data_IF_820341829901
#
_entry.id   IF_820341829901
#
_cell.length_a   1.000
_cell.length_b   1.000
_cell.length_c   1.000
_cell.angle_alpha   90.00
_cell.angle_beta   90.00
_cell.angle_gamma   90.00
#
_symmetry.space_group_name_H-M   'P 1'
#
loop_
_entity.id
_entity.type
_entity.pdbx_description
1 polymer ?
#
# COMPACT_ATOMS: atom_id res chain seq x y z
N UNK A 1 -13.03 1.33 -31.90
CA UNK A 1 -12.55 1.81 -30.25
C UNK A 1 -12.60 2.95 -29.75
N UNK A 2 -13.03 3.21 -28.38
CA UNK A 2 -12.79 4.44 -27.77
C UNK A 2 -11.46 5.16 -27.23
N UNK A 3 -11.44 6.51 -27.71
CA UNK A 3 -9.75 6.79 -27.29
C UNK A 3 -9.55 6.81 -26.54
N UNK A 4 -8.44 7.23 -26.26
CA UNK A 4 -7.83 7.60 -24.55
C UNK A 4 -8.18 8.81 -24.19
N UNK A 5 -8.83 9.62 -24.82
CA UNK A 5 -8.92 11.28 -24.37
C UNK A 5 -10.67 11.04 -24.59
N UNK A 6 -10.58 10.22 -24.47
CA UNK A 6 -12.83 10.21 -23.64
C UNK A 6 -12.57 9.79 -22.23
N UNK A 7 -11.53 8.80 -22.24
CA UNK A 7 -11.96 8.87 -20.59
C UNK A 7 -10.98 9.80 -19.72
N UNK A 8 -11.32 10.59 -18.77
CA UNK A 8 -11.35 10.92 -17.44
C UNK A 8 -10.99 9.77 -16.48
N UNK A 9 -9.64 9.48 -16.26
CA UNK A 9 -8.66 8.69 -15.29
C UNK A 9 -9.75 8.72 -13.74
N UNK A 10 -10.13 10.15 -13.12
CA UNK A 10 -10.70 10.22 -11.93
C UNK A 10 -11.87 10.61 -12.23
N UNK A 11 -12.47 9.87 -12.81
CA UNK A 11 -14.10 9.91 -12.94
C UNK A 11 -14.51 8.63 -12.43
N UNK A 12 -15.51 8.73 -11.25
CA UNK A 12 -16.14 7.18 -10.42
C UNK A 12 -16.28 6.39 -11.74
N UNK A 13 -17.11 6.37 -12.86
CA UNK A 13 -16.94 5.28 -13.83
C UNK A 13 -15.97 4.81 -14.62
N UNK A 14 -14.76 5.19 -14.53
CA UNK A 14 -13.52 5.29 -14.78
C UNK A 14 -12.93 4.46 -13.52
N UNK A 15 -13.30 4.77 -12.19
CA UNK A 15 -12.41 4.40 -11.36
C UNK A 15 -12.85 2.83 -10.60
N UNK A 16 -14.48 2.41 -11.03
CA UNK A 16 -15.22 1.31 -10.67
C UNK A 16 -14.82 0.17 -12.06
N UNK A 17 -14.67 0.93 -13.40
CA UNK A 17 -14.06 -0.33 -14.03
C UNK A 17 -12.89 0.34 -14.94
N UNK A 18 -11.75 0.30 -14.76
CA UNK A 18 -10.65 0.97 -15.59
C UNK A 18 -10.28 -0.12 -16.41
N UNK A 19 -11.00 -1.19 -16.83
CA UNK A 19 -10.21 -1.76 -17.90
C UNK A 19 -10.17 -1.59 -19.31
N UNK A 20 -11.56 -0.63 -19.83
CA UNK A 20 -11.37 -0.35 -21.40
C UNK A 20 -10.84 0.79 -21.23
N UNK A 21 -10.53 1.25 -20.27
CA UNK A 21 -9.51 2.72 -20.18
C UNK A 21 -7.77 1.92 -20.47
N UNK A 22 -7.73 1.21 -19.51
CA UNK A 22 -6.02 0.61 -19.68
C UNK A 22 -6.05 0.11 -21.48
N UNK A 23 -6.98 -0.78 -22.00
CA UNK A 23 -6.52 -1.15 -23.55
C UNK A 23 -6.91 0.36 -23.93
N UNK A 24 -7.30 1.05 -23.68
CA UNK A 24 -7.02 2.69 -24.79
C UNK A 24 -5.72 3.15 -24.91
N UNK A 25 -5.20 2.89 -23.13
CA UNK A 25 -3.80 3.26 -22.95
C UNK A 25 -2.79 2.37 -23.75
N UNK A 26 -3.12 1.04 -23.87
CA UNK A 26 -2.20 0.43 -24.27
C UNK A 26 -1.88 0.48 -25.83
N UNK A 27 -3.13 0.52 -26.65
CA UNK A 27 -3.48 0.80 -28.54
C UNK A 27 -2.74 2.47 -28.45
N UNK A 28 -3.49 2.95 -27.48
CA UNK A 28 -3.32 4.41 -28.07
C UNK A 28 -1.42 5.24 -27.85
N UNK A 29 -1.65 5.11 -26.78
CA UNK A 29 -0.66 6.00 -25.76
C UNK A 29 -0.08 5.17 -24.20
N UNK A 30 0.79 4.29 -24.69
CA UNK A 30 1.33 3.76 -23.07
C UNK A 30 2.23 4.71 -22.26
N UNK A 31 2.57 6.08 -22.58
CA UNK A 31 2.78 7.29 -21.62
C UNK A 31 1.96 8.36 -22.40
N UNK A 32 1.53 8.55 -21.44
CA UNK A 32 0.18 9.78 -21.73
C UNK A 32 0.07 11.01 -20.98
N UNK A 33 0.08 11.62 -21.41
CA UNK A 33 -0.50 13.70 -20.53
C UNK A 33 -1.49 13.67 -20.38
N UNK A 34 -2.41 13.53 -19.43
CA UNK A 34 -3.48 13.37 -19.05
C UNK A 34 -3.78 15.05 -19.08
N UNK A 35 -4.85 15.76 -20.03
CA UNK A 35 -5.12 16.87 -20.01
C UNK A 35 -5.62 17.67 -18.69
N UNK A 36 -5.16 18.28 -17.99
CA UNK A 36 -5.54 18.78 -16.88
C UNK A 36 -5.31 18.36 -15.08
N UNK A 37 -4.36 16.88 -15.18
CA UNK A 37 -3.93 16.68 -14.37
C UNK A 37 -2.29 16.52 -13.81
N UNK A 38 -1.83 16.72 -12.86
CA UNK A 38 -0.44 17.47 -12.61
C UNK A 38 0.79 15.76 -13.08
N UNK A 39 -0.11 14.79 -13.49
CA UNK A 39 1.06 13.99 -14.22
C UNK A 39 0.99 12.95 -15.38
N UNK A 40 1.87 12.44 -15.36
CA UNK A 40 2.02 11.94 -16.73
C UNK A 40 1.55 10.15 -16.68
N UNK A 41 0.81 9.55 -16.93
CA UNK A 41 0.58 8.50 -16.67
C UNK A 41 1.30 6.98 -17.42
N UNK A 42 1.91 6.01 -17.03
CA UNK A 42 2.57 5.17 -17.59
C UNK A 42 1.75 3.66 -17.46
N UNK A 43 1.54 3.16 -18.41
CA UNK A 43 0.50 1.90 -18.17
C UNK A 43 1.32 0.67 -18.85
N UNK A 44 2.33 0.57 -19.67
CA UNK A 44 3.06 -0.51 -20.03
C UNK A 44 4.16 -1.31 -19.55
N UNK A 45 3.73 -2.16 -19.64
CA UNK A 45 5.34 -3.32 -18.82
C UNK A 45 6.51 -3.33 -18.69
N UNK A 46 6.79 -2.91 -20.16
CA UNK A 46 8.25 -2.65 -20.49
C UNK A 46 8.81 -1.32 -19.81
N UNK A 47 8.22 -0.45 -19.78
CA UNK A 47 8.42 0.90 -19.86
C UNK A 47 8.44 1.39 -18.65
N UNK A 48 7.28 0.90 -17.40
CA UNK A 48 7.09 0.66 -16.69
C UNK A 48 8.01 -0.06 -15.40
N UNK A 49 8.86 -1.00 -15.68
CA UNK A 49 9.62 -1.65 -15.54
C UNK A 49 11.05 -0.71 -15.27
N UNK A 50 11.04 0.11 -16.47
CA UNK A 50 12.28 0.68 -16.75
C UNK A 50 12.32 1.68 -15.76
N UNK A 51 10.84 2.02 -15.26
CA UNK A 51 10.86 3.60 -14.80
C UNK A 51 11.24 2.98 -12.84
N UNK A 52 10.72 1.88 -12.57
CA UNK A 52 10.84 1.11 -11.60
C UNK A 52 12.18 1.26 -11.26
N UNK A 53 13.22 0.46 -11.87
CA UNK A 53 14.58 -0.26 -12.09
C UNK A 53 15.46 1.15 -11.97
N UNK A 54 14.95 2.26 -12.14
CA UNK A 54 15.74 3.59 -12.35
C UNK A 54 15.49 4.58 -11.05
N UNK A 55 16.15 4.56 -9.67
CA UNK A 55 15.42 5.06 -8.71
C UNK A 55 16.31 6.26 -8.79
N UNK A 56 17.34 6.93 -9.82
CA UNK A 56 18.18 7.96 -9.60
C UNK A 56 17.33 8.63 -10.42
N UNK A 57 16.78 8.62 -11.67
CA UNK A 57 16.12 9.59 -12.54
C UNK A 57 14.75 9.28 -12.04
N UNK A 58 14.00 8.21 -11.46
CA UNK A 58 12.54 8.77 -10.96
C UNK A 58 12.63 8.06 -9.55
N UNK A 59 12.36 9.54 -8.96
CA UNK A 59 12.50 9.43 -7.28
C UNK A 59 11.18 8.59 -6.84
N UNK A 60 11.30 8.43 -5.75
CA UNK A 60 10.35 7.90 -5.36
C UNK A 60 9.96 9.07 -3.92
N UNK A 61 10.65 9.65 -3.56
CA UNK A 61 10.36 11.53 -3.15
C UNK A 61 9.26 11.94 -3.69
N UNK A 62 8.00 12.88 -2.55
CA UNK A 62 6.81 13.10 -2.70
C UNK A 62 5.68 12.89 -3.02
N UNK A 63 5.89 11.64 -3.15
CA UNK A 63 4.57 11.00 -3.38
C UNK A 63 3.58 10.77 -2.50
N UNK A 64 4.05 10.78 -1.41
CA UNK A 64 2.63 10.44 -0.21
C UNK A 64 1.19 11.53 0.15
N UNK A 65 1.46 12.91 -0.46
CA UNK A 65 0.01 13.24 -1.33
C UNK A 65 -0.17 13.98 -2.44
N UNK A 66 -1.10 13.50 -3.30
CA UNK A 66 -1.33 14.39 -4.03
C UNK A 66 -1.87 15.60 -3.44
N UNK A 67 -1.26 17.02 -4.18
CA UNK A 67 -1.99 18.44 -3.72
C UNK A 67 -3.35 18.50 -4.25
N UNK A 68 -3.96 17.32 -4.23
CA UNK A 68 -5.65 17.69 -3.87
C UNK A 68 -5.61 18.34 -2.84
N UNK A 69 -5.30 19.42 -2.59
CA UNK A 69 -5.65 20.05 -1.64
C UNK A 69 -7.19 20.06 -0.57
N UNK A 70 -7.14 19.34 0.40
CA UNK A 70 -8.94 19.31 1.22
C UNK A 70 -9.13 20.10 1.26
N UNK A 71 -10.56 20.22 0.66
CA UNK A 71 -11.76 21.59 0.62
C UNK A 71 -11.97 22.09 1.88
N UNK A 72 -11.56 23.96 1.93
CA UNK A 72 -11.82 24.72 2.98
C UNK A 72 -12.63 24.89 3.55
N UNK A 73 -12.48 24.52 5.19
CA UNK A 73 -13.40 24.44 6.37
C UNK A 73 -12.93 25.76 7.04
N UNK A 74 -14.42 26.15 7.18
CA UNK A 74 -14.58 27.07 8.96
C UNK A 74 -14.56 26.40 10.31
N UNK A 75 -14.23 25.57 10.08
CA UNK A 75 -14.11 24.87 11.92
C UNK A 75 -12.95 24.84 12.63
N UNK A 76 -12.74 25.63 13.06
CA UNK A 76 -10.94 26.15 13.90
C UNK A 76 -10.52 25.19 14.37
N UNK A 77 -11.25 23.96 15.04
CA UNK A 77 -10.31 22.71 15.62
C UNK A 77 -9.82 21.72 14.09
N UNK A 78 -10.66 21.78 13.73
CA UNK A 78 -10.20 20.97 11.61
C UNK A 78 -8.74 22.06 11.02
N UNK A 79 -9.41 22.98 11.14
CA UNK A 79 -7.75 24.00 10.65
C UNK A 79 -6.78 23.43 11.62
N UNK A 80 -7.13 23.70 12.96
CA UNK A 80 -5.74 23.35 13.55
C UNK A 80 -4.95 22.11 13.20
N UNK A 81 -5.72 20.83 13.28
CA UNK A 81 -5.13 19.66 13.29
C UNK A 81 -4.73 19.51 12.05
N UNK A 82 -5.13 20.14 10.32
CA UNK A 82 -4.76 19.89 9.52
C UNK A 82 -3.34 20.52 9.45
N UNK A 83 -3.19 22.01 10.55
CA UNK A 83 -2.28 22.75 9.95
C UNK A 83 -0.59 21.79 10.85
N UNK A 84 -1.08 21.15 12.21
CA UNK A 84 -0.65 20.50 12.90
C UNK A 84 -0.18 19.06 12.11
N UNK A 85 -1.09 18.18 11.04
CA UNK A 85 -0.73 17.55 10.31
C UNK A 85 0.04 17.90 9.41
N UNK A 86 0.03 18.99 8.66
CA UNK A 86 0.80 19.38 7.60
C UNK A 86 2.45 19.87 8.13
N UNK A 87 2.40 20.31 9.07
CA UNK A 87 3.25 20.79 9.61
C UNK A 87 4.55 19.22 10.34
N UNK A 88 3.41 18.66 10.61
CA UNK A 88 4.54 17.19 10.79
C UNK A 88 4.55 16.86 9.68
N UNK A 89 3.72 16.35 8.57
CA UNK A 89 3.99 15.68 7.18
C UNK A 89 5.70 16.61 6.95
N UNK A 90 5.71 17.50 6.87
CA UNK A 90 7.25 18.04 6.37
C UNK A 90 8.48 17.94 7.39
N UNK A 91 8.06 17.82 8.58
CA UNK A 91 9.45 17.20 9.51
C UNK A 91 9.48 15.65 9.74
N UNK A 92 8.45 15.25 9.20
CA UNK A 92 8.55 13.34 9.01
C UNK A 92 9.76 12.86 7.51
N UNK A 93 10.48 12.65 8.06
CA UNK A 93 11.66 12.31 7.24
C UNK A 93 10.88 11.27 6.39
N UNK A 94 11.65 10.80 5.20
CA UNK A 94 11.34 10.11 3.96
C UNK A 94 11.92 8.87 4.69
N UNK A 95 11.17 7.90 4.43
CA UNK A 95 11.61 6.87 4.88
C UNK A 95 10.75 5.53 3.96
N UNK A 96 11.71 4.66 4.00
CA UNK A 96 10.91 2.98 3.24
C UNK A 96 9.96 3.73 1.60
N UNK A 97 9.33 3.81 1.66
CA UNK A 97 8.39 3.85 0.68
C UNK A 97 8.59 5.11 -0.31
N UNK A 98 9.22 6.04 0.61
CA UNK A 98 9.51 7.61 0.35
C UNK A 98 10.61 7.98 -0.16
N UNK A 99 11.44 7.21 0.29
CA UNK A 99 13.03 7.65 0.36
C UNK A 99 13.53 7.30 -1.06
N UNK A 100 14.55 7.76 -1.61
CA UNK A 100 15.78 6.94 -2.66
C UNK A 100 16.82 6.44 -1.63
N UNK A 101 17.58 5.91 -2.82
CA UNK A 101 19.18 5.52 -2.73
C UNK A 101 20.16 7.08 -2.20
N UNK A 102 20.88 6.30 -1.42
CA UNK A 102 21.38 5.62 -0.67
C UNK A 102 20.13 5.62 0.67
N UNK A 103 19.32 6.48 1.20
CA UNK A 103 19.09 6.42 2.68
C UNK A 103 17.74 5.29 2.45
N UNK A 104 16.65 5.16 1.38
CA UNK A 104 16.17 4.13 1.35
C UNK A 104 16.83 2.23 1.77
N UNK A 105 17.92 2.61 1.14
CA UNK A 105 18.41 0.85 1.58
C UNK A 105 19.21 1.03 2.96
N UNK A 106 19.15 1.98 3.74
CA UNK A 106 19.22 1.71 5.14
C UNK A 106 18.26 1.18 6.15
N UNK A 107 17.39 2.22 5.75
CA UNK A 107 15.52 1.65 6.34
C UNK A 107 14.92 -0.02 6.03
N UNK A 108 15.28 0.22 4.70
CA UNK A 108 14.91 -0.93 4.14
C UNK A 108 15.97 -2.34 4.70
N UNK A 109 17.33 -2.34 4.72
CA UNK A 109 17.89 -3.06 6.03
C UNK A 109 16.90 -3.55 7.08
N UNK A 110 17.00 -2.64 7.70
CA UNK A 110 16.00 -2.45 9.31
C UNK A 110 15.01 -4.12 8.76
N UNK A 111 14.16 -3.18 8.39
CA UNK A 111 12.37 -4.05 7.95
C UNK A 111 12.93 -5.29 7.20
N UNK A 112 13.96 -5.49 6.72
CA UNK A 112 13.86 -6.90 5.35
C UNK A 112 14.34 -7.88 7.25
N UNK A 113 15.57 -7.56 7.96
CA UNK A 113 15.60 -8.39 8.67
C UNK A 113 14.46 -9.20 9.92
N UNK A 114 13.42 -8.05 10.02
CA UNK A 114 12.17 -8.62 10.69
C UNK A 114 11.42 -9.48 9.63
N UNK A 115 11.15 -9.50 8.22
CA UNK A 115 10.45 -9.60 7.43
C UNK A 115 11.27 -10.68 6.80
N UNK A 116 12.30 -10.97 6.82
CA UNK A 116 13.47 -12.16 6.36
C UNK A 116 12.47 -13.89 5.96
N UNK A 117 12.79 -13.99 4.76
CA UNK A 117 12.11 -15.33 4.50
C UNK A 117 11.92 -16.48 5.58
N UNK A 118 13.11 -16.76 6.60
CA UNK A 118 12.72 -17.65 7.87
C UNK A 118 11.90 -17.12 8.61
N UNK A 119 11.45 -16.03 9.22
CA UNK A 119 10.27 -15.25 9.82
C UNK A 119 8.93 -15.68 9.47
N UNK A 120 8.66 -15.19 8.36
CA UNK A 120 7.66 -15.03 7.43
C UNK A 120 7.13 -16.48 7.14
N UNK A 121 8.30 -17.52 6.55
CA UNK A 121 7.87 -19.25 7.03
C UNK A 121 7.54 -19.40 8.31
N UNK A 122 8.34 -19.10 9.61
CA UNK A 122 7.67 -19.15 10.93
C UNK A 122 6.74 -18.78 11.15
N UNK A 123 5.21 -18.19 10.50
CA UNK A 123 4.31 -17.43 10.73
C UNK A 123 3.55 -18.49 10.20
N UNK A 124 3.50 -19.28 9.71
CA UNK A 124 2.82 -19.98 8.84
C UNK A 124 1.53 -20.75 10.11
N UNK A 125 2.07 -21.66 11.00
CA UNK A 125 1.20 -21.80 12.24
C UNK A 125 0.57 -21.35 12.67
N UNK A 126 1.21 -19.78 12.75
CA UNK A 126 0.35 -18.64 13.60
C UNK A 126 -0.64 -18.25 12.58
N UNK A 127 -0.80 -17.56 11.07
CA UNK A 127 -1.86 -17.49 10.10
C UNK A 127 -2.48 -18.49 10.29
N UNK A 128 -2.16 -19.96 10.09
CA UNK A 128 -3.70 -21.10 9.83
C UNK A 128 -3.98 -20.92 11.62
N UNK A 129 -3.27 -20.56 12.29
CA UNK A 129 -4.36 -20.93 13.42
C UNK A 129 -5.54 -19.53 13.51
N UNK A 130 -4.83 -18.56 13.13
CA UNK A 130 -5.97 -17.24 12.96
C UNK A 130 -6.96 -17.52 11.82
N UNK A 131 -6.28 -18.49 10.36
CA UNK A 131 -7.34 -18.23 9.67
C UNK A 131 -8.32 -19.35 10.24
N UNK A 132 -8.30 -20.22 10.87
CA UNK A 132 -8.79 -21.72 11.47
C UNK A 132 -10.03 -20.61 12.09
N UNK A 133 -9.81 -19.79 13.55
CA UNK A 133 -10.08 -19.48 14.06
C UNK A 133 -11.53 -18.31 13.77
N UNK A 134 -10.92 -17.47 12.19
CA UNK A 134 -11.74 -16.62 12.06
C UNK A 134 -13.11 -17.64 10.97
N UNK A 135 -12.68 -18.22 10.05
CA UNK A 135 -13.63 -19.22 9.59
C UNK A 135 -14.69 -19.96 10.91
N UNK A 136 -13.77 -21.06 11.88
CA UNK A 136 -14.88 -21.57 13.06
C UNK A 136 -15.98 -20.49 13.49
N UNK A 137 -16.03 -18.74 13.33
CA UNK A 137 -16.57 -17.91 14.01
C UNK A 137 -17.64 -17.82 13.33
N UNK A 138 -17.76 -18.32 11.72
CA UNK A 138 -19.06 -17.97 11.07
C UNK A 138 -19.42 -19.38 9.83
N UNK A 139 -18.83 -20.64 10.45
CA UNK A 139 -18.84 -21.60 9.21
C UNK A 139 -20.48 -22.03 9.72
N UNK A 140 -20.61 -21.72 10.84
CA UNK A 140 -21.96 -22.74 10.57
C UNK A 140 -23.37 -21.42 10.64
N UNK A 141 -23.02 -20.19 9.84
CA UNK A 141 -24.17 -19.11 9.94
C UNK A 141 -24.63 -19.29 7.88
N UNK A 142 -23.98 -19.95 7.25
CA UNK A 142 -24.14 -20.38 5.79
C UNK A 142 -24.12 -19.26 5.00
N UNK A 143 -23.26 -18.24 5.39
CA UNK A 143 -23.37 -16.59 4.66
C UNK A 143 -22.35 -16.27 5.53
N UNK A 144 -21.43 -14.91 4.98
CA UNK A 144 -20.25 -14.51 5.63
C UNK A 144 -20.49 -12.96 4.88
N UNK A 145 -19.93 -12.08 5.26
CA UNK A 145 -19.47 -10.66 4.46
C UNK A 145 -17.83 -10.97 4.60
N UNK A 146 -17.16 -11.56 3.47
CA UNK A 146 -15.91 -12.30 3.70
C UNK A 146 -14.93 -11.13 3.62
N UNK A 147 -15.28 -9.55 2.87
CA UNK A 147 -14.25 -8.17 3.22
C UNK A 147 -14.34 -8.20 5.00
N UNK A 148 -15.25 -8.03 5.70
CA UNK A 148 -15.16 -7.86 7.43
C UNK A 148 -15.27 -8.40 8.30
N UNK A 149 -15.17 -10.02 7.55
CA UNK A 149 -15.61 -10.91 8.86
C UNK A 149 -13.82 -11.58 8.77
N UNK A 150 -13.15 -11.61 7.54
CA UNK A 150 -12.00 -12.26 7.05
C UNK A 150 -10.77 -11.40 6.30
N UNK A 151 -10.99 -10.94 5.39
CA UNK A 151 -10.06 -10.32 4.79
C UNK A 151 -9.56 -9.11 5.41
N UNK A 152 -10.39 -8.31 5.91
CA UNK A 152 -9.60 -7.21 7.23
C UNK A 152 -9.07 -7.93 8.37
N UNK A 153 -9.52 -8.57 8.49
CA UNK A 153 -9.26 -9.63 10.37
C UNK A 153 -7.88 -9.76 10.39
N UNK A 154 -7.66 -10.84 9.09
CA UNK A 154 -6.24 -11.53 9.21
C UNK A 154 -5.04 -10.88 9.03
N UNK A 155 -5.10 -9.53 7.90
CA UNK A 155 -3.46 -9.13 7.53
C UNK A 155 -3.32 -7.87 8.98
N UNK A 156 -4.22 -7.73 9.40
CA UNK A 156 -4.80 -6.85 10.61
C UNK A 156 -4.09 -7.51 11.72
N UNK A 157 -4.52 -8.79 11.83
CA UNK A 157 -4.03 -9.23 12.95
C UNK A 157 -2.38 -9.67 13.00
N UNK A 158 -2.00 -10.38 11.41
CA UNK A 158 -0.85 -10.54 11.40
C UNK A 158 0.50 -9.34 11.73
N UNK A 159 0.10 -8.15 11.33
CA UNK A 159 0.78 -6.74 11.31
C UNK A 159 0.92 -6.72 12.57
N UNK A 160 0.11 -6.45 13.16
CA UNK A 160 -0.24 -6.39 14.59
C UNK A 160 0.75 -7.05 15.78
N UNK A 161 1.17 -8.59 15.50
CA UNK A 161 1.69 -9.54 16.21
C UNK A 161 3.32 -9.02 15.69
N UNK A 162 3.90 -8.84 14.69
CA UNK A 162 4.99 -8.17 13.82
C UNK A 162 5.34 -7.22 14.30
N UNK A 163 4.48 -6.36 14.52
CA UNK A 163 4.69 -4.66 15.13
C UNK A 163 5.30 -5.04 16.71
N UNK A 164 4.60 -6.08 17.10
CA UNK A 164 4.80 -5.92 18.59
C UNK A 164 3.35 -5.64 19.38
N UNK A 165 2.85 -5.42 18.98
CA UNK A 165 1.47 -5.01 19.63
C UNK A 165 0.86 -6.46 20.67
N UNK A 166 0.72 -5.42 21.99
CA UNK A 166 0.77 -6.21 23.02
C UNK A 166 -1.24 -6.97 22.96
N UNK A 167 -0.96 -8.34 22.88
CA UNK A 167 -2.57 -8.77 22.80
C UNK A 167 -3.58 -7.74 23.54
N UNK A 168 -3.45 -7.67 24.70
CA UNK A 168 -4.58 -6.79 25.34
C UNK A 168 -4.62 -5.63 24.86
N UNK A 169 -3.74 -4.76 23.89
CA UNK A 169 -4.12 -3.78 22.95
C UNK A 169 -4.46 -3.64 22.09
N UNK A 170 -4.76 -5.01 21.51
CA UNK A 170 -5.07 -5.76 19.79
C UNK A 170 -6.65 -4.81 19.36
N UNK A 171 -7.65 -5.24 20.23
CA UNK A 171 -8.75 -5.10 19.88
C UNK A 171 -8.70 -3.30 19.77
N UNK A 172 -8.28 -2.05 21.00
CA UNK A 172 -7.88 -1.08 20.62
C UNK A 172 -6.90 -0.88 19.44
N UNK A 173 -6.25 -1.30 19.05
CA UNK A 173 -5.26 -1.23 18.23
C UNK A 173 -6.11 -1.00 16.83
N UNK A 174 -6.88 -2.54 16.40
CA UNK A 174 -7.48 -2.03 15.10
C UNK A 174 -8.38 -1.31 14.87
N UNK A 175 -9.02 -1.05 16.30
CA UNK A 175 -10.15 0.24 16.42
C UNK A 175 -9.35 1.67 15.41
N UNK A 176 -8.08 1.87 16.53
CA UNK A 176 -7.83 3.34 15.77
C UNK A 176 -7.05 3.04 14.66
N UNK A 177 -6.42 2.22 13.69
CA UNK A 177 -5.94 1.80 13.09
C UNK A 177 -6.81 2.06 11.39
N UNK A 178 -7.96 1.54 11.96
CA UNK A 178 -9.01 1.58 11.05
C UNK A 178 -9.23 2.96 10.82
N UNK A 179 -9.84 3.93 12.29
CA UNK A 179 -9.94 5.03 12.04
C UNK A 179 -9.09 6.06 11.20
N UNK A 180 -7.99 5.74 11.58
CA UNK A 180 -6.14 6.93 10.80
C UNK A 180 -6.64 6.66 9.93
N UNK A 181 -6.87 5.10 9.21
CA UNK A 181 -6.55 4.82 7.85
C UNK A 181 -7.97 5.88 7.11
N UNK A 182 -9.08 5.94 7.84
CA UNK A 182 -10.26 6.56 6.97
C UNK A 182 -10.39 8.12 6.72
N UNK A 183 -9.35 8.56 7.42
CA UNK A 183 -9.10 10.20 6.44
C UNK A 183 -8.00 10.39 5.67
N UNK A 184 -7.48 8.94 4.97
CA UNK A 184 -6.53 9.35 3.81
C UNK A 184 -8.18 9.44 2.60
N UNK A 185 -8.95 8.99 2.26
CA UNK A 185 -9.46 9.59 1.41
C UNK A 185 -9.94 10.65 1.61
N UNK A 186 -9.74 11.11 -0.81
CA UNK A 186 -9.95 12.70 -0.72
C UNK A 186 -11.61 12.87 -0.37
N UNK A 187 -12.08 13.76 0.47
CA UNK A 187 -13.36 14.32 0.68
C UNK A 187 -14.35 13.43 1.70
N UNK A 188 -13.72 12.88 2.67
CA UNK A 188 -14.70 12.58 3.81
C UNK A 188 -15.16 14.22 4.34
N UNK A 189 -16.23 13.74 5.24
CA UNK A 189 -16.50 14.75 6.16
C UNK A 189 -15.98 15.14 7.07
N UNK A 190 -16.11 16.23 7.37
CA UNK A 190 -15.18 17.19 8.75
C UNK A 190 -15.32 16.22 10.07
N UNK A 191 -16.08 15.34 10.54
CA UNK A 191 -16.51 14.76 11.31
C UNK A 191 -15.67 13.89 11.38
N UNK A 192 -15.69 12.78 10.59
CA UNK A 192 -14.49 11.68 10.04
C UNK A 192 -13.25 11.86 9.65
N UNK A 193 -12.76 13.43 9.36
CA UNK A 193 -11.01 13.58 9.17
C UNK A 193 -10.67 14.18 10.94
N UNK A 194 -11.89 14.60 11.52
CA UNK A 194 -11.33 14.78 12.70
C UNK A 194 -11.17 13.59 13.51
N UNK A 195 -11.69 12.53 13.87
CA UNK A 195 -11.84 11.25 13.97
C UNK A 195 -10.47 10.97 14.27
N UNK A 196 -10.24 10.54 12.11
CA UNK A 196 -9.31 10.02 11.74
C UNK A 196 -7.68 10.76 12.45
N UNK A 197 -7.67 12.51 12.54
CA UNK A 197 -6.49 12.88 12.96
C UNK A 197 -6.58 12.74 14.35
N UNK A 198 -7.21 12.48 15.21
CA UNK A 198 -7.45 11.87 16.54
C UNK A 198 -6.53 10.68 16.78
N UNK A 199 -7.52 9.83 15.85
CA UNK A 199 -6.73 8.51 16.25
C UNK A 199 -5.21 8.60 15.55
N UNK A 200 -5.07 9.11 14.51
CA UNK A 200 -3.59 9.10 14.39
C UNK A 200 -2.82 9.29 15.26
N UNK A 201 -2.69 10.81 15.97
CA UNK A 201 -2.08 10.96 17.00
C UNK A 201 -2.19 10.13 17.91
N UNK A 202 -3.10 9.42 18.83
CA UNK A 202 -3.04 8.34 19.61
C UNK A 202 -2.52 7.48 19.03
N UNK A 203 -2.53 6.97 18.19
CA UNK A 203 -1.45 5.98 17.54
C UNK A 203 -0.48 6.10 17.77
N UNK A 204 0.25 7.02 17.46
CA UNK A 204 1.72 7.55 17.33
C UNK A 204 2.32 7.49 18.84
N UNK A 205 1.61 8.45 20.05
CA UNK A 205 1.49 8.22 21.35
C UNK A 205 1.74 6.80 22.04
N UNK A 206 0.86 5.86 21.09
CA UNK A 206 1.05 4.44 21.73
C UNK A 206 2.48 3.87 20.82
N UNK A 207 2.48 4.03 19.97
CA UNK A 207 3.44 3.40 19.16
C UNK A 207 4.79 3.80 20.23
N UNK A 208 5.17 4.95 19.87
CA UNK A 208 6.16 5.62 21.23
C UNK A 208 6.23 5.35 22.32
N UNK A 209 4.99 4.74 23.33
CA UNK A 209 5.21 4.40 24.22
C UNK A 209 5.65 2.47 24.44
N UNK A 210 5.10 1.97 23.19
CA UNK A 210 6.27 0.41 22.94
C UNK A 210 7.01 0.54 22.58
N UNK A 211 7.64 1.79 21.99
CA UNK A 211 8.93 1.43 21.56
C UNK A 211 10.02 1.30 22.92
N UNK A 212 9.40 2.66 23.60
CA UNK A 212 10.14 2.90 25.30
C UNK A 212 10.30 1.23 25.66
N UNK A 213 9.37 0.99 26.25
CA UNK A 213 8.92 -0.38 26.57
C UNK A 213 10.17 -1.71 25.99
N UNK A 214 10.21 -1.39 24.54
CA UNK A 214 10.91 -2.36 23.87
C UNK A 214 12.40 -1.94 24.19
N UNK A 215 12.51 -0.65 24.34
CA UNK A 215 14.33 -0.15 24.34
C UNK A 215 14.66 -0.55 25.90
N UNK A 216 13.72 -1.36 27.06
CA UNK A 216 14.18 -1.57 28.29
C UNK A 216 14.12 -2.88 27.88
N UNK A 217 13.18 -3.56 27.98
CA UNK A 217 12.78 -5.16 27.36
C UNK A 217 12.42 -5.43 26.00
N UNK A 218 13.84 -5.42 25.17
CA UNK A 218 13.93 -6.09 23.86
C UNK A 218 12.81 -7.20 23.71
N UNK A 219 12.23 -7.67 22.41
CA UNK A 219 11.53 -8.68 22.21
C UNK A 219 11.74 -9.31 20.34
N UNK A 220 11.47 -10.33 20.54
CA UNK A 220 11.43 -10.68 18.85
C UNK A 220 10.49 -10.16 17.67
N UNK A 221 10.36 -8.67 17.78
CA UNK A 221 9.43 -8.06 16.99
C UNK A 221 9.98 -6.53 16.34
N UNK A 222 8.87 -6.49 15.33
CA UNK A 222 9.43 -5.57 14.57
C UNK A 222 10.13 -3.50 15.16
N UNK A 223 9.00 -3.61 16.30
CA UNK A 223 9.57 -2.67 17.39
C UNK A 223 10.80 -2.58 17.85
N UNK A 224 10.98 -3.75 18.78
CA UNK A 224 12.33 -3.64 19.05
C UNK A 224 13.59 -3.56 18.10
N UNK A 225 13.39 -4.25 17.06
CA UNK A 225 14.47 -3.78 15.97
C UNK A 225 14.10 -2.47 15.76
N UNK A 226 13.49 -1.78 15.22
CA UNK A 226 13.24 -0.26 15.54
C UNK A 226 14.02 0.81 16.28
N UNK A 227 13.15 0.24 17.62
CA UNK A 227 13.94 0.73 19.14
C UNK A 227 14.99 0.69 19.66
N UNK A 228 15.63 -0.31 18.66
CA UNK A 228 17.05 -0.27 19.33
C UNK A 228 17.76 -0.08 18.14
N UNK A 229 17.69 -0.09 16.70
CA UNK A 229 18.86 -0.29 15.61
C UNK A 229 19.90 1.32 15.43
N UNK A 230 20.66 1.16 15.07
CA UNK A 230 21.55 1.93 14.86
C UNK A 230 21.76 2.26 13.55
N UNK A 231 22.06 3.19 12.80
CA UNK A 231 21.78 3.64 11.33
C UNK A 231 23.06 4.43 11.16
N UNK A 232 23.88 4.15 10.28
CA UNK A 232 24.74 5.16 9.74
C UNK A 232 24.53 6.44 8.82
N UNK A 233 24.30 7.97 9.12
CA UNK A 233 24.66 8.81 8.62
C UNK A 233 25.49 9.02 8.00
N UNK A 234 25.59 10.72 7.15
CA UNK A 234 27.22 10.84 6.50
C UNK A 234 27.70 11.36 7.57
N UNK A 235 27.50 11.37 8.74
CA UNK A 235 28.31 12.22 10.00
C UNK A 235 28.55 11.36 11.27
N UNK A 236 27.63 10.60 11.07
CA UNK A 236 27.70 9.72 12.26
C UNK A 236 26.79 8.60 12.52
N UNK A 237 26.82 7.36 13.68
CA UNK A 237 26.01 6.11 12.93
C UNK A 237 25.22 6.83 14.39
N UNK A 238 24.05 6.93 14.48
CA UNK A 238 22.88 7.28 15.65
C UNK A 238 21.79 6.31 16.25
N UNK A 239 21.18 6.04 16.53
CA UNK A 239 19.76 5.38 16.99
C UNK A 239 18.83 6.27 16.02
N UNK A 240 17.94 5.80 15.30
CA UNK A 240 16.36 5.99 15.01
C UNK A 240 16.16 7.00 15.97
N UNK A 241 15.07 8.46 15.16
CA UNK A 241 14.77 8.80 16.14
C UNK A 241 13.29 8.68 16.13
N UNK A 242 12.52 9.35 16.85
CA UNK A 242 10.75 8.97 17.00
C UNK A 242 10.31 9.16 16.09
N UNK A 243 10.48 10.28 15.19
CA UNK A 243 9.72 10.35 14.02
C UNK A 243 10.27 9.65 12.87
N UNK A 244 11.37 8.73 12.58
CA UNK A 244 12.03 7.97 11.76
C UNK A 244 11.01 6.48 12.30
N UNK A 245 10.92 6.19 13.43
CA UNK A 245 10.00 4.99 13.82
C UNK A 245 8.85 5.24 13.58
N UNK A 246 8.24 6.44 13.87
CA UNK A 246 6.56 6.50 13.63
C UNK A 246 6.42 6.36 11.87
N UNK A 247 7.55 7.16 10.94
CA UNK A 247 6.83 7.02 9.92
C UNK A 247 6.87 5.67 9.19
N UNK A 248 8.12 4.45 9.90
CA UNK A 248 7.96 3.35 8.97
C UNK A 248 6.96 2.71 9.46
N UNK A 249 6.74 2.80 11.24
CA UNK A 249 5.56 1.93 11.92
C UNK A 249 4.56 2.17 11.03
N UNK A 250 4.25 3.48 10.45
CA UNK A 250 2.65 3.83 9.87
C UNK A 250 2.36 3.66 8.72
N UNK A 251 4.05 3.49 8.11
CA UNK A 251 3.83 2.85 6.58
C UNK A 251 3.71 1.11 6.45
N UNK A 252 4.28 0.59 7.70
CA UNK A 252 4.11 -0.91 7.95
C UNK A 252 2.51 -1.53 7.74
N UNK A 253 1.89 -0.54 8.80
CA UNK A 253 0.67 -0.92 9.31
C UNK A 253 -0.36 -0.58 8.42
N UNK A 254 -0.48 0.51 7.46
CA UNK A 254 -1.46 0.83 6.09
C UNK A 254 -1.02 -0.37 4.82
N UNK A 255 0.32 -0.53 4.84
CA UNK A 255 0.95 -1.49 3.58
C UNK A 255 0.23 -2.92 3.97
N UNK A 256 0.98 -2.94 5.05
CA UNK A 256 0.22 -4.56 5.86
C UNK A 256 -0.69 -4.56 5.69
N UNK A 257 -2.03 -4.22 5.78
CA UNK A 257 -3.30 -4.33 6.02
C UNK A 257 -4.41 -4.39 4.78
N UNK A 258 -4.16 -3.28 4.00
CA UNK A 258 -5.60 -2.60 2.84
C UNK A 258 -4.68 -3.62 1.72
N UNK A 259 -3.89 -3.78 1.37
CA UNK A 259 -2.91 -4.37 0.41
C UNK A 259 -3.63 -5.87 0.45
N UNK A 260 -3.01 -6.44 1.67
CA UNK A 260 -3.58 -8.14 1.51
C UNK A 260 -5.00 -8.12 1.86
N UNK A 261 -5.80 -7.18 2.60
CA UNK A 261 -7.31 -7.36 2.49
C UNK A 261 -7.77 -6.76 1.17
N UNK A 262 -7.68 -6.11 0.72
CA UNK A 262 -8.04 -6.29 -1.16
C UNK A 262 -7.66 -7.85 -1.93
N UNK A 263 -6.43 -7.70 -1.74
CA UNK A 263 -6.25 -9.39 -2.77
C UNK A 263 -7.23 -10.33 -2.01
N UNK A 264 -7.03 -10.45 -0.90
CA UNK A 264 -7.90 -11.65 -0.09
C UNK A 264 -9.25 -11.90 -0.46
N UNK A 265 -9.84 -10.47 -0.55
CA UNK A 265 -11.65 -10.14 -1.46
C UNK A 265 -11.97 -10.26 -2.79
N UNK A 266 -10.41 -10.15 -3.63
CA UNK A 266 -10.12 -9.70 -5.10
C UNK A 266 -10.44 -11.01 -5.70
N UNK A 267 -9.34 -11.53 -4.83
CA UNK A 267 -8.84 -13.34 -5.01
C UNK A 267 -10.22 -14.09 -5.53
N UNK A 268 -10.98 -13.99 -3.97
CA UNK A 268 -12.08 -14.88 -4.16
C UNK A 268 -12.99 -14.21 -4.59
N UNK A 269 -13.44 -13.14 -5.25
CA UNK A 269 -14.52 -12.46 -6.12
C UNK A 269 -14.48 -12.81 -8.01
N UNK A 270 -12.76 -13.35 -8.25
CA UNK A 270 -12.10 -13.59 -9.45
C UNK A 270 -12.75 -14.98 -9.43
N UNK A 271 -12.27 -16.23 -8.78
CA UNK A 271 -12.42 -17.52 -8.36
C UNK A 271 -14.31 -17.77 -7.80
N UNK A 272 -15.05 -16.95 -7.91
CA UNK A 272 -16.75 -17.27 -8.08
C UNK A 272 -17.07 -16.63 -9.22
N UNK A 273 -16.08 -15.75 -9.63
CA UNK A 273 -16.80 -15.15 -11.56
C UNK A 273 -16.53 -16.04 -12.47
N UNK A 274 -15.53 -16.93 -12.01
CA UNK A 274 -14.69 -18.32 -12.82
C UNK A 274 -14.62 -19.43 -12.35
N UNK A 275 -16.19 -19.58 -12.24
CA UNK A 275 -16.21 -21.47 -11.61
C UNK A 275 -15.76 -22.55 -11.66
N UNK A 276 -14.65 -22.72 -13.21
CA UNK A 276 -13.77 -23.69 -13.66
C UNK A 276 -12.53 -23.74 -13.02
N UNK A 277 -12.34 -22.67 -12.78
CA UNK A 277 -10.93 -21.92 -12.20
C UNK A 277 -11.07 -22.52 -10.39
N UNK A 278 -12.07 -22.31 -9.87
CA UNK A 278 -12.80 -22.56 -8.47
C UNK A 278 -12.67 -24.04 -8.22
N UNK A 279 -12.90 -24.92 -9.05
CA UNK A 279 -12.87 -26.24 -9.36
C UNK A 279 -12.02 -26.60 -9.64
N UNK A 280 -11.10 -26.17 -10.41
CA UNK A 280 -9.34 -26.81 -10.49
C UNK A 280 -9.25 -26.95 -9.13
N UNK A 281 -8.97 -25.52 -8.35
CA UNK A 281 -8.05 -25.13 -7.22
C UNK A 281 -9.19 -26.29 -6.06
N UNK A 282 -10.08 -26.37 -5.87
CA UNK A 282 -10.71 -27.74 -5.27
C UNK A 282 -10.42 -29.29 -5.53
N UNK A 283 -10.25 -29.80 -6.51
CA UNK A 283 -9.57 -30.58 -6.86
C UNK A 283 -8.47 -31.23 -6.57
N UNK A 284 -7.45 -29.71 -6.74
CA UNK A 284 -5.86 -30.01 -6.71
C UNK A 284 -5.42 -28.51 -6.56
N UNK A 285 -5.31 -28.57 -4.83
CA UNK A 285 -4.37 -27.45 -3.86
C UNK A 285 -3.24 -27.42 -4.65
N UNK A 286 -2.44 -28.56 -5.16
CA UNK A 286 -1.37 -27.65 -5.44
C UNK A 286 -0.95 -26.21 -6.77
N UNK A 287 -2.33 -25.82 -7.28
CA UNK A 287 -2.20 -24.83 -8.02
C UNK A 287 -2.24 -23.59 -7.07
N UNK A 288 -2.74 -23.67 -5.88
CA UNK A 288 -2.93 -22.93 -4.69
C UNK A 288 -1.79 -21.52 -5.06
N UNK A 289 -0.18 -22.20 -4.84
CA UNK A 289 0.66 -21.08 -5.14
C UNK A 289 0.83 -20.13 -6.11
N UNK A 290 0.06 -20.90 -7.75
CA UNK A 290 0.14 -20.15 -8.69
C UNK A 290 -1.59 -19.45 -8.77
N UNK A 291 -2.54 -19.74 -8.39
CA UNK A 291 -3.74 -18.73 -7.64
C UNK A 291 -3.00 -17.20 -6.96
N UNK A 292 -1.84 -17.66 -6.20
CA UNK A 292 -1.43 -16.30 -5.52
C UNK A 292 -1.23 -15.43 -6.30
N UNK A 293 -0.10 -15.68 -6.99
CA UNK A 293 0.49 -14.90 -8.30
C UNK A 293 -0.35 -14.57 -8.97
N UNK A 294 -1.49 -15.42 -10.08
CA UNK A 294 -2.13 -15.08 -10.83
C UNK A 294 -3.16 -13.71 -10.01
N UNK A 295 -3.71 -14.09 -8.78
CA UNK A 295 -4.33 -13.12 -7.95
C UNK A 295 -3.64 -11.44 -8.34
N UNK A 296 -2.76 -12.03 -8.17
CA UNK A 296 -1.63 -10.41 -7.57
C UNK A 296 -1.72 -9.96 -9.29
N UNK A 297 -1.12 -10.59 -10.51
CA UNK A 297 -1.14 -10.07 -11.32
C UNK A 297 -2.65 -9.24 -12.05
N UNK A 298 -3.75 -10.56 -11.64
CA UNK A 298 -5.34 -9.92 -12.31
C UNK A 298 -5.82 -8.80 -11.41
N UNK A 299 -5.66 -8.69 -10.33
CA UNK A 299 -6.44 -7.76 -9.60
C UNK A 299 -5.40 -6.26 -9.16
N UNK A 300 -3.92 -6.86 -8.89
CA UNK A 300 -2.77 -6.08 -8.94
C UNK A 300 -3.60 -4.76 -7.45
N UNK A 301 -3.50 -5.45 -6.28
CA UNK A 301 -3.95 -4.34 -4.99
C UNK A 301 -3.54 -3.22 -4.62
N UNK A 302 -2.61 -3.03 -5.26
CA UNK A 302 -1.61 -1.92 -5.89
C UNK A 302 -1.81 -1.01 -6.93
N UNK A 303 -2.82 -0.44 -7.15
CA UNK A 303 -3.29 -0.15 -8.76
C UNK A 303 -1.97 0.83 -9.47
N UNK A 304 -1.81 1.63 -8.51
CA UNK A 304 -0.65 2.93 -9.30
C UNK A 304 0.11 3.07 -8.21
N UNK A 305 1.47 3.32 -8.10
CA UNK A 305 2.41 4.48 -7.36
C UNK A 305 3.18 5.38 -8.57
N UNK A 306 3.63 6.74 -8.03
CA UNK A 306 4.06 7.78 -8.38
C UNK A 306 5.48 7.74 -8.25
N UNK A 307 6.18 8.60 -9.24
CA UNK A 307 7.48 8.70 -8.78
C UNK A 307 7.29 10.32 -9.92
N UNK A 308 8.75 10.89 -9.60
CA UNK A 308 9.08 12.26 -9.59
C UNK A 308 10.72 12.15 -10.57
N UNK A 309 10.70 12.63 -11.83
CA UNK A 309 11.71 12.72 -13.11
C UNK A 309 12.79 13.78 -11.66
N UNK A 310 14.12 13.54 -11.44
CA UNK A 310 15.00 14.22 -11.37
C UNK A 310 15.83 14.70 -12.21
N UNK A 311 15.70 14.65 -13.47
CA UNK A 311 16.03 15.14 -14.72
C UNK A 311 15.08 15.40 -15.99
N UNK A 312 15.82 16.18 -16.84
CA UNK A 312 15.44 15.76 -18.49
C UNK A 312 15.34 14.79 -18.91
N UNK A 313 14.73 13.82 -19.70
CA UNK A 313 14.76 12.48 -19.95
C UNK A 313 13.47 12.12 -20.61
N UNK A 314 13.36 10.69 -21.53
CA UNK A 314 12.29 10.34 -22.70
C UNK A 314 12.32 9.57 -21.91
N UNK A 315 10.58 8.70 -22.27
CA UNK A 315 10.55 7.50 -21.37
C UNK A 315 9.30 7.15 -22.80
N UNK A 316 9.43 6.01 -24.10
CA UNK A 316 8.26 5.93 -24.94
C UNK A 316 8.39 6.36 -25.97
N UNK A 317 9.16 7.58 -26.19
CA UNK A 317 9.24 8.58 -26.95
C UNK A 317 8.72 9.62 -26.61
N UNK A 318 8.33 9.92 -25.37
CA UNK A 318 7.64 11.07 -24.83
C UNK A 318 8.84 11.98 -23.60
N UNK A 319 9.25 13.51 -24.24
CA UNK A 319 9.76 13.87 -23.10
C UNK A 319 8.96 14.19 -21.77
N UNK A 320 10.08 13.64 -20.55
CA UNK A 320 9.94 14.11 -19.47
C UNK A 320 10.49 14.95 -18.84
N UNK A 321 9.88 16.02 -18.70
CA UNK A 321 10.70 17.42 -17.89
C UNK A 321 11.27 16.97 -16.41
N UNK A 322 12.62 17.54 -15.89
CA UNK A 322 12.45 17.45 -14.39
C UNK A 322 11.36 18.16 -13.62
N UNK A 323 11.26 17.06 -12.62
CA UNK A 323 10.16 17.22 -11.31
C UNK A 323 8.77 17.54 -11.99
N UNK A 324 8.46 16.50 -13.08
CA UNK A 324 7.26 15.85 -13.55
C UNK A 324 7.21 14.60 -13.00
N UNK A 325 5.62 14.63 -12.63
CA UNK A 325 5.24 13.17 -11.66
C UNK A 325 4.79 12.22 -12.79
N UNK A 326 5.27 11.28 -12.53
CA UNK A 326 4.76 9.83 -13.12
C UNK A 326 3.80 9.09 -12.13
N UNK A 327 2.90 8.68 -12.60
CA UNK A 327 1.67 7.95 -12.31
C UNK A 327 2.36 6.47 -12.89
N UNK A 328 2.34 5.53 -11.95
CA UNK A 328 2.37 4.30 -13.09
C UNK A 328 1.70 3.07 -12.53
N UNK A 329 1.09 3.03 -13.57
CA UNK A 329 -0.75 2.23 -13.09
C UNK A 329 0.34 0.75 -13.31
N UNK A 330 0.58 0.06 -12.22
CA UNK A 330 0.62 -1.60 -12.20
C UNK A 330 -0.56 -2.68 -12.69
N UNK A 331 -1.73 -2.12 -12.12
CA UNK A 331 -2.76 -2.50 -13.06
C UNK A 331 -2.87 -3.02 -14.16
N UNK A 332 -3.04 -1.54 -14.82
CA UNK A 332 -2.68 -1.74 -16.22
C UNK A 332 -1.31 -2.62 -17.24
N UNK A 333 -0.25 -2.28 -16.29
CA UNK A 333 0.64 -3.03 -16.98
C UNK A 333 0.75 -4.71 -16.50
N UNK A 334 -0.05 -4.82 -15.37
CA UNK A 334 -0.24 -6.39 -14.94
C UNK A 334 -1.25 -7.27 -16.45
N UNK A 335 -1.77 -6.43 -17.28
CA UNK A 335 -2.80 -6.47 -18.20
C UNK A 335 -2.10 -6.08 -19.22
N UNK A 336 -1.44 -5.92 -19.72
CA UNK A 336 -0.33 -5.69 -21.07
C UNK A 336 -0.26 -6.91 -21.94
N UNK A 337 -1.24 -7.07 -22.89
CA UNK A 337 -1.12 -8.05 -23.60
C UNK A 337 0.51 -8.77 -24.49
N UNK A 338 0.98 -7.30 -24.47
CA UNK A 338 2.70 -8.31 -24.92
C UNK A 338 3.13 -8.80 -23.58
N UNK A 339 3.31 -8.59 -22.64
CA UNK A 339 3.91 -9.21 -21.51
C UNK A 339 3.02 -10.78 -21.64
N UNK A 340 1.90 -10.54 -21.18
CA UNK A 340 0.82 -11.61 -20.43
C UNK A 340 -0.32 -12.05 -22.00
N UNK A 341 0.18 -12.93 -22.31
CA UNK A 341 -1.07 -12.85 -23.40
C UNK A 341 -2.42 -13.70 -22.74
N UNK A 342 -3.31 -13.08 -23.46
CA UNK A 342 -4.71 -12.93 -22.95
C UNK A 342 -5.09 -12.66 -21.13
N UNK A 343 -4.49 -11.48 -21.25
CA UNK A 343 -4.52 -10.90 -20.27
C UNK A 343 -5.26 -10.47 -19.15
N UNK A 344 -6.38 -10.07 -19.43
CA UNK A 344 -7.88 -9.95 -19.61
C UNK A 344 -8.68 -11.37 -18.80
N UNK A 345 -8.22 -12.68 -18.82
CA UNK A 345 -8.48 -13.66 -18.55
C UNK A 345 -8.05 -14.28 -16.95
N UNK A 346 -8.65 -14.61 -16.16
CA UNK A 346 -8.27 -14.98 -14.64
C UNK A 346 -7.55 -16.74 -14.72
N UNK A 347 -6.29 -17.02 -15.02
CA UNK A 347 -5.90 -18.29 -14.68
C UNK A 347 -5.12 -18.95 -14.22
N UNK A 348 -5.69 -19.73 -13.33
CA UNK A 348 -4.48 -20.13 -12.21
C UNK A 348 -3.95 -21.82 -12.40
#
# INVERSE_FOLDING_TARGET
>A
MTSVADFNPLAPETLECPFPFYQALHEEAPVYEVPGLPFIIVSNYELLSKVVHDPHTYSSKTVTAFGIESPPTDDPELQKFREESRKRAKETPDTLLSADPPHHARYRALVNKALSARRVAGMEDYCREIVTDIIDSFIDDGKVDLVKQFADELPMSVIADQIGIPRSELKAYKKRADLAIGGIETQVPPEMERESLRAGMEMQKFFLSVAEERRQNPKDDIMTTLATAEVETDDESRRLNDDEILSILQQLQVAGKETTAHCLGMTMLALLENPEQMEALQNDPSLIPNMVEESLRFEAPVRALFRVATKDTELGGQPIAKGQTLMLIYAAANRDNEQFPEAEKFDV
#
